data_IF_310252974533
#
_entry.id   IF_310252974533
#
_cell.length_a   1.000
_cell.length_b   1.000
_cell.length_c   1.000
_cell.angle_alpha   90.00
_cell.angle_beta   90.00
_cell.angle_gamma   90.00
#
_symmetry.space_group_name_H-M   'P 1'
#
loop_
_entity.id
_entity.type
_entity.pdbx_description
1 polymer ?
#
# COMPACT_ATOMS: atom_id res chain seq x y z
N UNK A 1 58.71 28.85 -6.06
CA UNK A 1 57.29 29.45 -5.92
C UNK A 1 56.68 28.40 -6.22
N UNK A 2 55.66 27.64 -5.75
CA UNK A 2 54.97 26.14 -6.28
C UNK A 2 53.24 26.36 -5.71
N UNK A 3 52.88 26.29 -6.49
CA UNK A 3 50.95 27.08 -6.25
C UNK A 3 50.56 25.88 -6.28
N UNK A 4 50.41 25.01 -4.84
CA UNK A 4 49.45 23.97 -4.68
C UNK A 4 48.11 24.43 -4.65
N UNK A 5 47.53 23.82 -6.16
CA UNK A 5 46.14 23.64 -6.18
C UNK A 5 45.48 22.78 -5.26
N UNK A 6 44.81 23.33 -4.26
CA UNK A 6 43.60 22.59 -3.84
C UNK A 6 42.66 22.17 -4.14
N UNK A 7 42.20 21.25 -5.20
CA UNK A 7 40.95 20.90 -5.83
C UNK A 7 39.77 20.22 -4.36
N UNK A 8 38.99 21.14 -4.07
CA UNK A 8 37.94 20.80 -3.44
C UNK A 8 36.76 19.51 -3.76
N UNK A 9 37.63 18.25 -3.38
CA UNK A 9 36.28 17.58 -4.46
C UNK A 9 34.89 17.33 -3.50
N UNK A 10 33.76 18.01 -4.15
CA UNK A 10 32.66 18.32 -3.35
C UNK A 10 32.07 16.73 -3.75
N UNK A 11 31.54 16.38 -2.94
CA UNK A 11 31.14 14.46 -2.92
C UNK A 11 29.49 15.20 -2.48
N UNK A 12 28.70 15.22 -3.43
CA UNK A 12 27.44 15.41 -3.59
C UNK A 12 27.28 13.88 -2.62
N UNK A 13 26.48 14.00 -1.62
CA UNK A 13 25.43 12.63 -0.97
C UNK A 13 24.37 13.06 -2.01
N UNK A 14 24.20 12.19 -2.63
CA UNK A 14 22.71 12.32 -3.53
C UNK A 14 22.37 10.94 -2.02
N UNK A 15 21.51 11.63 -1.37
CA UNK A 15 20.68 11.39 -0.57
C UNK A 15 19.08 10.78 -1.46
N UNK A 16 19.08 9.61 -2.00
CA UNK A 16 18.00 9.27 -2.50
C UNK A 16 17.38 8.45 -1.32
N UNK A 17 16.48 9.10 -1.09
CA UNK A 17 15.30 8.92 0.29
C UNK A 17 14.68 7.94 -0.22
N UNK A 18 14.98 6.13 -0.15
CA UNK A 18 14.64 5.10 -1.13
C UNK A 18 13.49 4.31 -0.10
N UNK A 19 13.00 5.13 1.01
CA UNK A 19 11.91 4.67 2.20
C UNK A 19 10.96 4.05 1.07
N UNK A 20 10.45 4.65 0.52
CA UNK A 20 9.14 4.30 -0.66
C UNK A 20 9.11 3.91 -1.94
N UNK A 21 10.44 3.21 -1.91
CA UNK A 21 10.46 3.05 -3.80
C UNK A 21 8.89 1.74 -4.08
N UNK A 22 8.75 1.97 -4.80
CA UNK A 22 7.26 1.06 -5.41
C UNK A 22 7.85 -0.40 -5.45
N UNK A 23 9.01 -0.52 -6.13
CA UNK A 23 9.94 -1.49 -6.42
C UNK A 23 9.65 -2.61 -4.84
N UNK A 24 10.33 -1.96 -3.68
CA UNK A 24 10.38 -2.50 -2.42
C UNK A 24 9.09 -3.04 -1.95
N UNK A 25 8.47 -1.94 -2.39
CA UNK A 25 6.89 -1.81 -1.80
C UNK A 25 6.27 -3.03 -2.53
N UNK A 26 6.41 -3.37 -3.52
CA UNK A 26 5.66 -4.50 -4.22
C UNK A 26 6.56 -6.06 -4.23
N UNK A 27 7.65 -5.90 -3.38
CA UNK A 27 8.71 -6.88 -2.99
C UNK A 27 7.84 -7.46 -1.53
N UNK A 28 7.81 -6.16 -1.11
CA UNK A 28 7.14 -7.05 0.73
C UNK A 28 5.93 -7.41 0.44
N UNK A 29 4.95 -6.83 -0.46
CA UNK A 29 3.71 -7.33 -0.77
C UNK A 29 3.97 -8.63 -0.89
N UNK A 30 4.65 -8.82 -2.05
CA UNK A 30 4.51 -10.00 -2.89
C UNK A 30 4.87 -11.39 -1.89
N UNK A 31 5.87 -11.30 -1.23
CA UNK A 31 6.49 -11.78 0.00
C UNK A 31 5.56 -12.47 1.16
N UNK A 32 4.15 -11.90 0.70
CA UNK A 32 3.71 -12.13 2.05
C UNK A 32 2.65 -13.56 0.78
N UNK A 33 2.70 -13.82 -0.55
CA UNK A 33 2.31 -15.10 -0.69
C UNK A 33 2.59 -16.87 -0.49
N UNK A 34 3.73 -16.61 0.70
CA UNK A 34 4.47 -17.71 1.29
C UNK A 34 2.99 -18.28 2.21
N UNK A 35 2.63 -16.60 2.93
CA UNK A 35 1.95 -17.16 4.00
C UNK A 35 0.77 -17.18 3.95
N UNK A 36 -0.17 -16.47 2.47
CA UNK A 36 -1.60 -15.99 2.16
C UNK A 36 -1.60 -16.39 1.15
N UNK A 37 -1.23 -17.61 0.60
CA UNK A 37 -1.54 -18.22 -0.41
C UNK A 37 -2.31 -17.95 -1.45
N UNK A 38 -2.33 -17.69 -2.96
CA UNK A 38 -3.88 -17.94 -3.94
C UNK A 38 -4.95 -18.78 -3.33
N UNK A 39 -6.38 -18.30 -3.08
CA UNK A 39 -7.26 -19.39 -2.66
C UNK A 39 -7.49 -20.07 -1.09
N UNK A 40 -6.33 -19.29 -0.18
CA UNK A 40 -6.26 -19.33 1.08
C UNK A 40 -7.70 -19.29 1.44
N UNK A 41 -8.38 -19.89 2.95
CA UNK A 41 -9.86 -19.56 2.99
C UNK A 41 -9.46 -17.74 4.04
N UNK A 42 -10.11 -17.06 3.52
CA UNK A 42 -10.37 -15.31 3.86
C UNK A 42 -11.79 -14.94 4.42
N UNK A 43 -12.08 -14.67 5.34
CA UNK A 43 -13.39 -14.23 5.64
C UNK A 43 -13.51 -12.95 6.65
N UNK A 44 -15.06 -12.40 6.90
CA UNK A 44 -15.16 -11.16 7.63
C UNK A 44 -14.57 -12.02 9.53
N UNK A 45 -14.39 -13.19 9.49
CA UNK A 45 -13.80 -13.49 10.45
C UNK A 45 -12.45 -13.38 10.81
N UNK A 46 -11.21 -13.26 9.75
CA UNK A 46 -10.19 -12.43 9.73
C UNK A 46 -10.32 -10.96 10.28
N UNK A 47 -9.46 -10.44 11.28
CA UNK A 47 -9.36 -9.24 11.84
C UNK A 47 -7.76 -8.76 12.26
N UNK A 48 -7.83 -7.68 11.62
CA UNK A 48 -6.40 -7.15 11.59
C UNK A 48 -6.32 -5.38 12.34
N UNK A 49 -5.53 -5.61 13.28
CA UNK A 49 -5.39 -3.84 13.82
C UNK A 49 -4.28 -3.11 13.73
N UNK A 50 -4.67 -1.50 13.15
CA UNK A 50 -3.96 -0.98 13.15
C UNK A 50 -3.84 -0.23 14.62
N UNK A 51 -2.49 -0.46 15.20
CA UNK A 51 -2.48 0.56 16.50
C UNK A 51 -2.35 2.35 16.20
N UNK A 52 -2.69 2.93 17.18
CA UNK A 52 -2.47 4.29 17.07
C UNK A 52 -1.21 5.24 16.59
N UNK A 53 -0.47 4.31 16.18
CA UNK A 53 1.08 4.80 15.37
C UNK A 53 0.68 4.80 13.87
N UNK A 54 -0.09 4.09 13.54
CA UNK A 54 -0.61 3.43 12.15
C UNK A 54 -2.07 4.22 11.95
N UNK A 55 -3.06 4.05 13.02
CA UNK A 55 -4.52 4.66 12.75
C UNK A 55 -4.72 6.26 13.48
N UNK A 56 -3.49 6.59 13.57
CA UNK A 56 -3.29 8.30 14.18
C UNK A 56 -3.67 9.05 12.82
N UNK A 57 -3.71 8.69 11.99
CA UNK A 57 -3.35 9.41 10.57
C UNK A 57 -4.69 9.50 9.47
N UNK A 58 -5.52 8.45 10.39
CA UNK A 58 -7.01 8.45 10.27
C UNK A 58 -7.76 8.62 11.24
N UNK A 59 -7.28 9.82 12.10
CA UNK A 59 -8.02 10.30 12.84
C UNK A 59 -8.44 9.19 14.39
N UNK A 60 -7.81 8.17 14.58
CA UNK A 60 -8.27 7.35 15.36
C UNK A 60 -7.21 6.63 16.53
N UNK A 61 -7.29 6.54 17.64
CA UNK A 61 -6.79 5.94 18.47
C UNK A 61 -6.28 4.48 18.00
N UNK A 62 -6.95 3.42 17.50
CA UNK A 62 -6.71 2.42 17.07
C UNK A 62 -7.90 1.96 15.83
N UNK A 63 -7.98 1.02 14.85
CA UNK A 63 -8.32 0.89 13.65
C UNK A 63 -8.37 -0.81 13.62
N UNK A 64 -9.71 -1.42 13.70
CA UNK A 64 -9.57 -2.87 13.06
C UNK A 64 -10.67 -2.87 12.08
N UNK A 65 -9.81 -3.68 11.26
CA UNK A 65 -10.09 -4.20 9.69
C UNK A 65 -11.00 -5.45 9.93
N UNK A 66 -11.66 -5.85 9.17
CA UNK A 66 -11.78 -7.31 9.16
C UNK A 66 -11.96 -7.83 7.47
N UNK A 67 -11.74 -9.09 7.32
CA UNK A 67 -11.99 -9.77 5.64
C UNK A 67 -10.93 -9.17 4.99
N UNK A 68 -11.83 -8.29 4.05
CA UNK A 68 -10.88 -7.70 2.58
C UNK A 68 -9.95 -5.84 3.22
N UNK A 69 -10.24 -5.40 4.42
CA UNK A 69 -9.92 -4.45 4.76
C UNK A 69 -8.61 -5.25 5.58
N UNK A 70 -8.83 -6.22 6.57
CA UNK A 70 -8.15 -6.64 7.32
C UNK A 70 -7.00 -7.55 6.76
N UNK A 71 -6.75 -8.04 5.29
CA UNK A 71 -5.88 -8.73 4.74
C UNK A 71 -4.76 -7.18 3.89
N UNK A 72 -6.18 -6.15 3.58
CA UNK A 72 -5.43 -5.22 2.74
C UNK A 72 -4.31 -4.31 3.76
N UNK A 73 -4.68 -4.01 4.93
CA UNK A 73 -4.11 -3.63 6.51
C UNK A 73 -2.45 -4.16 6.27
N UNK A 74 -2.73 -5.61 6.78
CA UNK A 74 -1.39 -6.44 6.35
C UNK A 74 -0.38 -6.25 5.51
N UNK A 75 -1.24 -6.53 4.38
CA UNK A 75 -0.40 -6.38 3.41
C UNK A 75 0.68 -4.85 3.11
N UNK A 76 -0.37 -3.65 4.00
CA UNK A 76 0.57 -2.53 3.91
C UNK A 76 1.40 -2.41 4.90
N UNK A 77 0.74 -3.36 6.13
CA UNK A 77 2.15 -3.00 7.51
C UNK A 77 3.34 -3.66 7.00
N UNK A 78 3.14 -4.77 6.28
CA UNK A 78 4.17 -5.67 5.15
C UNK A 78 5.48 -4.54 4.67
N UNK A 79 4.73 -3.60 3.79
CA UNK A 79 4.93 -3.04 2.97
C UNK A 79 5.64 -1.81 3.83
N UNK A 80 5.17 -1.05 4.39
CA UNK A 80 5.43 0.52 5.09
C UNK A 80 6.02 0.41 6.68
N UNK A 81 5.53 -1.08 7.83
CA UNK A 81 5.88 -0.85 8.50
C UNK A 81 4.53 -0.12 9.59
N UNK A 82 5.25 0.64 10.74
CA UNK A 82 4.74 1.41 11.97
C UNK A 82 4.80 2.53 11.33
N UNK A 83 4.28 3.27 9.93
CA UNK A 83 4.09 4.61 10.10
C UNK A 83 2.71 5.18 10.01
N UNK A 84 2.25 6.34 9.93
CA UNK A 84 0.67 6.87 9.82
C UNK A 84 0.03 6.13 8.29
N UNK A 85 -1.28 5.90 8.74
CA UNK A 85 -1.88 5.80 7.55
C UNK A 85 -3.02 6.94 7.09
N UNK A 86 -3.01 7.44 5.88
CA UNK A 86 -3.70 8.94 5.63
C UNK A 86 -5.10 8.22 4.59
N UNK A 87 -6.26 9.12 4.80
CA UNK A 87 -7.39 8.32 3.70
C UNK A 87 -7.39 9.99 2.62
N UNK A 88 -7.13 9.54 1.96
CA UNK A 88 -7.37 10.62 0.40
C UNK A 88 -8.33 10.59 -0.80
N UNK A 89 -9.23 11.19 -0.59
CA UNK A 89 -10.09 11.39 -2.15
C UNK A 89 -9.92 11.73 -3.43
N UNK A 90 -8.62 11.57 -3.78
CA UNK A 90 -8.33 11.73 -4.97
C UNK A 90 -7.52 10.35 -5.55
N UNK A 91 -7.94 10.17 -6.97
CA UNK A 91 -7.72 8.90 -7.46
C UNK A 91 -6.58 9.28 -8.33
N UNK A 92 -6.36 10.46 -8.42
CA UNK A 92 -4.38 10.76 -9.96
C UNK A 92 -3.62 10.40 -9.15
N UNK A 93 -3.38 9.90 -8.26
CA UNK A 93 -2.18 9.61 -6.91
C UNK A 93 -1.75 8.33 -6.52
N UNK A 94 -2.21 7.15 -6.80
CA UNK A 94 -2.98 5.90 -6.84
C UNK A 94 -1.37 5.47 -6.96
N UNK A 95 -0.84 5.23 -6.09
CA UNK A 95 0.41 4.38 -6.24
C UNK A 95 0.67 2.61 -5.77
N UNK A 96 1.72 1.96 -5.86
CA UNK A 96 2.00 0.46 -5.16
C UNK A 96 1.75 0.39 -3.99
N UNK A 97 0.79 -0.33 -3.09
CA UNK A 97 0.78 -0.57 -1.83
C UNK A 97 -0.25 0.80 -0.88
N UNK A 98 -0.99 1.10 -2.21
CA UNK A 98 -2.22 2.11 -1.46
C UNK A 98 -3.25 1.10 -1.40
N UNK A 99 -4.03 0.99 -0.58
CA UNK A 99 -5.33 0.47 -0.19
C UNK A 99 -6.57 1.51 -0.98
N UNK A 100 -7.22 0.96 -1.96
CA UNK A 100 -8.40 1.21 -2.70
C UNK A 100 -9.57 0.65 -2.37
N UNK A 101 -10.55 2.06 -1.64
CA UNK A 101 -11.90 1.34 -1.33
C UNK A 101 -12.77 1.49 -2.81
N UNK A 102 -13.46 0.12 -2.78
CA UNK A 102 -14.07 0.10 -3.96
C UNK A 102 -15.92 -0.38 -3.66
N UNK A 103 -16.54 -0.64 -5.15
CA UNK A 103 -17.96 -1.41 -4.85
C UNK A 103 -18.40 -0.43 -4.13
N UNK A 104 -18.92 0.77 -4.17
CA UNK A 104 -19.53 1.22 -3.02
C UNK A 104 -19.43 1.25 -1.95
N UNK A 105 -18.12 1.43 -1.62
CA UNK A 105 -17.49 1.60 -0.15
C UNK A 105 -17.84 -0.25 0.60
N UNK A 106 -17.90 -0.97 -0.47
CA UNK A 106 -17.96 -2.49 0.59
C UNK A 106 -17.03 -3.25 0.14
N UNK A 107 -15.79 -3.15 -0.71
CA UNK A 107 -14.26 -3.99 -0.92
C UNK A 107 -12.76 -3.02 -0.40
N UNK A 108 -12.43 -3.29 0.21
CA UNK A 108 -10.74 -3.00 0.13
C UNK A 108 -9.53 -3.97 -1.04
N UNK A 109 -8.85 -2.67 -1.40
CA UNK A 109 -8.20 -4.02 -2.31
C UNK A 109 -6.80 -3.47 -2.28
N UNK A 110 -5.81 -4.22 -2.40
CA UNK A 110 -4.22 -3.48 -1.99
C UNK A 110 -3.38 -3.29 -3.63
N UNK A 111 -2.74 -2.14 -3.96
CA UNK A 111 -2.20 -2.14 -5.39
C UNK A 111 -1.24 -2.55 -5.36
N UNK A 112 -0.70 -3.50 -6.59
CA UNK A 112 0.34 -4.00 -6.81
C UNK A 112 0.57 -3.18 -7.92
N UNK A 113 0.27 -3.13 -8.72
CA UNK A 113 0.71 -2.35 -10.07
C UNK A 113 -0.23 -1.35 -10.51
N UNK A 114 0.39 -0.42 -11.36
CA UNK A 114 -0.39 0.43 -11.89
C UNK A 114 -0.56 0.60 -13.34
N UNK A 115 -1.31 0.78 -13.91
CA UNK A 115 -1.12 0.05 -15.57
C UNK A 115 -1.74 1.66 -16.49
N UNK A 116 -2.12 2.53 -15.82
CA UNK A 116 -2.82 3.97 -16.63
C UNK A 116 -4.20 3.50 -16.75
N UNK A 117 -4.90 4.83 -17.12
CA UNK A 117 -6.21 4.75 -17.20
C UNK A 117 -7.18 3.84 -16.39
N UNK A 118 -7.03 4.27 -15.49
CA UNK A 118 -7.84 4.05 -13.98
C UNK A 118 -7.60 2.82 -13.96
N UNK A 119 -6.74 1.54 -14.38
CA UNK A 119 -6.48 -0.16 -14.37
C UNK A 119 -5.38 -0.29 -13.37
N UNK A 120 -5.47 -0.96 -12.32
CA UNK A 120 -4.48 -1.74 -11.68
C UNK A 120 -4.70 -2.93 -11.59
N UNK A 121 -3.59 -3.84 -11.45
CA UNK A 121 -3.33 -5.09 -10.55
C UNK A 121 -3.04 -5.21 -9.02
N UNK A 122 -4.15 -5.89 -8.28
CA UNK A 122 -4.69 -5.83 -7.08
C UNK A 122 -4.27 -7.41 -6.27
N UNK A 123 -4.24 -7.27 -5.08
CA UNK A 123 -4.55 -8.10 -4.15
C UNK A 123 -5.45 -7.63 -3.12
N UNK A 124 -6.44 -8.95 -2.66
CA UNK A 124 -7.09 -9.11 -1.86
C UNK A 124 -7.33 -9.74 -1.10
N UNK A 125 -8.61 -9.47 0.17
CA UNK A 125 -8.78 -10.65 1.36
C UNK A 125 -10.10 -11.00 1.00
N UNK A 126 -10.77 -11.81 0.93
CA UNK A 126 -12.68 -12.37 1.28
C UNK A 126 -13.18 -11.97 -0.19
N UNK A 127 -12.20 -12.31 -1.42
CA UNK A 127 -12.96 -12.84 -2.59
C UNK A 127 -13.18 -13.93 -2.69
N UNK A 128 -14.26 -13.88 -3.09
CA UNK A 128 -15.00 -15.67 -2.44
C UNK A 128 -14.36 -16.23 -1.67
N UNK A 129 -14.51 -15.74 -0.71
CA UNK A 129 -14.17 -16.44 0.50
C UNK A 129 -12.69 -16.97 0.80
N UNK A 130 -11.75 -15.74 0.18
CA UNK A 130 -10.80 -16.47 -0.14
C UNK A 130 -9.46 -15.30 -0.61
N UNK A 131 -8.16 -15.51 -0.07
CA UNK A 131 -7.12 -14.87 -1.05
C UNK A 131 -6.96 -14.52 -1.89
N UNK A 132 -7.21 -13.62 -2.94
CA UNK A 132 -6.96 -13.76 -4.01
C UNK A 132 -5.82 -12.29 -4.55
N UNK A 133 -5.02 -12.91 -5.46
CA UNK A 133 -3.67 -12.35 -5.94
C UNK A 133 -3.54 -11.93 -7.17
N UNK A 134 -3.36 -10.94 -7.75
CA UNK A 134 -3.35 -10.39 -9.21
C UNK A 134 -4.37 -10.04 -10.42
N UNK A 135 -5.74 -10.23 -9.80
CA UNK A 135 -6.96 -9.29 -10.28
C UNK A 135 -6.50 -8.24 -11.07
N UNK A 136 -7.00 -7.62 -12.21
CA UNK A 136 -6.69 -6.65 -12.99
C UNK A 136 -8.11 -5.93 -12.84
N UNK A 137 -8.77 -4.60 -11.89
CA UNK A 137 -9.54 -3.89 -11.99
C UNK A 137 -9.57 -2.73 -12.93
N UNK A 138 -10.36 -2.06 -13.10
CA UNK A 138 -10.69 -0.77 -13.53
C UNK A 138 -11.80 0.21 -12.69
N UNK A 139 -11.15 1.30 -12.37
CA UNK A 139 -11.75 2.25 -11.33
C UNK A 139 -12.74 2.89 -12.09
N UNK A 140 -13.29 2.66 -13.23
CA UNK A 140 -14.47 2.88 -13.82
C UNK A 140 -15.46 2.30 -14.13
N UNK A 141 -15.39 1.07 -13.70
CA UNK A 141 -16.30 -0.40 -13.46
C UNK A 141 -16.33 -0.51 -11.93
N UNK A 142 -15.51 -0.63 -11.48
CA UNK A 142 -16.00 -0.86 -10.08
C UNK A 142 -16.28 0.27 -9.07
N UNK A 143 -16.07 1.43 -9.71
CA UNK A 143 -16.10 2.39 -8.85
C UNK A 143 -15.08 2.92 -7.98
N UNK A 144 -14.92 3.89 -7.23
CA UNK A 144 -13.61 4.34 -6.10
C UNK A 144 -14.25 5.44 -5.51
N UNK A 145 -14.23 4.75 -4.18
CA UNK A 145 -14.96 5.34 -2.96
C UNK A 145 -13.83 6.78 -2.43
N UNK A 146 -12.69 6.20 -2.19
CA UNK A 146 -11.23 6.48 -1.08
C UNK A 146 -10.21 6.04 -1.45
N UNK A 147 -8.81 6.40 -1.11
CA UNK A 147 -7.97 5.44 -0.76
C UNK A 147 -6.80 5.87 0.69
N UNK A 148 -6.35 4.74 0.80
CA UNK A 148 -5.73 5.10 1.98
C UNK A 148 -3.82 4.63 1.76
N UNK A 149 -3.29 5.75 2.19
CA UNK A 149 -1.96 5.77 1.42
C UNK A 149 -1.06 5.85 2.88
N UNK A 150 0.49 5.10 2.73
CA UNK A 150 0.90 5.68 3.80
C UNK A 150 2.45 6.74 3.43
N UNK A 151 2.19 6.74 2.46
CA UNK A 151 3.01 7.92 1.67
C UNK A 151 3.06 9.33 2.18
N UNK A 152 3.93 9.84 2.48
CA UNK A 152 3.75 11.23 3.14
C UNK A 152 3.24 12.38 1.80
N UNK A 153 2.14 12.73 1.73
CA UNK A 153 2.03 13.83 0.25
C UNK A 153 2.97 15.25 0.62
#
# INVERSE_FOLDING_TARGET
MMKILFALLLIAFVHTDNTYDETRIYNAIISLKSKYPQGKSWTNNNKYVWQSSVAIGLGYGSYTGYGCVAFAMIASDAAFGNIPAYKKTDKKRIKVGDIIRINNDSHSVIVLKVHGSDKYTIAEGNYNSSINWGRVINLSTTGFNYRITRYKS
#
